data_IF_612057737775
#
_entry.id   IF_612057737775
#
_cell.length_a   1.000
_cell.length_b   1.000
_cell.length_c   1.000
_cell.angle_alpha   90.00
_cell.angle_beta   90.00
_cell.angle_gamma   90.00
#
_symmetry.space_group_name_H-M   'P 1'
#
loop_
_entity.id
_entity.type
_entity.pdbx_description
1 polymer ?
#
# COMPACT_ATOMS: atom_id res chain seq x y z
N UNK A 1 0.71 20.56 17.44
CA UNK A 1 -0.31 19.12 17.85
C UNK A 1 -0.17 18.12 17.14
N UNK A 2 0.46 16.64 17.22
CA UNK A 2 0.58 15.72 16.57
C UNK A 2 -1.10 15.33 16.42
N UNK A 3 -1.58 15.21 14.98
CA UNK A 3 -2.47 15.12 14.23
C UNK A 3 -2.33 13.86 14.59
N UNK A 4 -3.44 13.04 15.32
CA UNK A 4 -3.71 11.55 15.16
C UNK A 4 -3.60 10.60 14.11
N UNK A 5 -1.99 10.27 13.75
CA UNK A 5 -1.60 9.49 13.05
C UNK A 5 -2.42 8.34 13.02
N UNK A 6 -3.69 8.34 12.63
CA UNK A 6 -4.40 7.59 12.23
C UNK A 6 -3.93 6.92 10.73
N UNK A 7 -4.02 5.43 10.44
CA UNK A 7 -3.47 4.79 9.21
C UNK A 7 -5.16 4.60 8.74
N UNK A 8 -5.27 4.75 7.67
CA UNK A 8 -6.65 4.49 6.99
C UNK A 8 -6.59 3.25 6.08
N UNK A 9 -5.54 3.26 5.50
CA UNK A 9 -5.81 2.08 4.65
C UNK A 9 -3.86 1.39 4.35
N UNK A 10 -3.46 0.34 4.39
CA UNK A 10 -2.13 -0.31 4.67
C UNK A 10 -2.02 -1.44 3.81
N UNK A 11 -1.04 -1.76 3.65
CA UNK A 11 -0.29 -3.22 2.87
C UNK A 11 0.44 -3.49 4.00
N UNK A 12 0.27 -4.74 4.20
CA UNK A 12 0.78 -6.06 4.87
C UNK A 12 1.81 -6.51 4.71
N UNK A 13 2.67 -7.05 5.38
CA UNK A 13 3.77 -8.35 5.05
C UNK A 13 3.00 -9.74 4.19
N UNK A 14 1.99 -9.52 4.74
CA UNK A 14 0.86 -11.00 4.25
C UNK A 14 0.72 -10.93 3.09
N UNK A 15 -0.09 -9.45 2.73
CA UNK A 15 0.15 -8.87 1.40
C UNK A 15 0.76 -9.73 0.32
N UNK A 16 1.85 -8.77 0.71
CA UNK A 16 2.97 -9.28 -0.25
C UNK A 16 3.26 -10.72 -0.41
N UNK A 17 2.95 -11.28 0.96
CA UNK A 17 3.81 -13.03 0.19
C UNK A 17 2.14 -13.56 -0.24
N UNK A 18 0.86 -13.02 -0.04
CA UNK A 18 -0.10 -13.94 -0.55
C UNK A 18 0.56 -13.47 -2.59
N UNK A 19 0.58 -12.36 -2.67
CA UNK A 19 0.93 -12.48 -4.06
C UNK A 19 1.74 -12.89 -4.62
N UNK A 20 2.75 -13.16 -3.75
CA UNK A 20 3.94 -13.93 -4.25
C UNK A 20 4.20 -15.35 -4.23
N UNK A 21 2.80 -15.99 -3.02
CA UNK A 21 2.58 -17.34 -3.44
C UNK A 21 1.80 -17.81 -4.93
N UNK A 22 0.78 -16.75 -5.41
CA UNK A 22 -0.23 -16.94 -6.46
C UNK A 22 0.72 -16.60 -7.66
N UNK A 23 2.26 -15.59 -7.54
CA UNK A 23 2.44 -15.07 -8.65
C UNK A 23 3.56 -15.97 -8.66
N UNK A 24 4.37 -16.51 -8.03
CA UNK A 24 5.40 -17.15 -7.81
C UNK A 24 5.87 -18.32 -7.11
N UNK A 25 5.08 -19.14 -6.86
CA UNK A 25 4.36 -20.63 -6.19
C UNK A 25 5.41 -20.25 -4.94
N UNK A 26 5.88 -19.52 -4.34
CA UNK A 26 6.72 -19.39 -2.96
C UNK A 26 6.22 -18.12 -2.03
N UNK A 27 6.73 -18.05 -1.06
CA UNK A 27 7.17 -17.28 -0.04
C UNK A 27 8.51 -16.20 -0.32
N UNK A 28 8.61 -14.98 -0.30
CA UNK A 28 9.61 -14.35 -0.15
C UNK A 28 10.61 -14.36 0.69
N UNK A 29 11.97 -14.39 0.93
CA UNK A 29 12.91 -14.50 1.76
C UNK A 29 12.78 -12.78 2.27
N UNK A 30 13.71 -12.85 3.75
CA UNK A 30 13.64 -11.66 4.03
C UNK A 30 14.28 -10.13 3.26
N UNK A 31 15.50 -10.43 2.39
CA UNK A 31 15.79 -9.66 1.29
C UNK A 31 14.99 -9.21 0.18
N UNK A 32 14.31 -10.48 -0.20
CA UNK A 32 13.32 -10.36 -1.08
C UNK A 32 12.16 -8.94 -0.57
N UNK A 33 11.54 -9.29 0.63
CA UNK A 33 10.59 -8.77 1.27
C UNK A 33 11.08 -6.61 1.24
N UNK A 34 12.44 -6.89 1.66
CA UNK A 34 12.73 -5.77 1.71
C UNK A 34 13.22 -5.03 0.13
N UNK A 35 13.19 -5.42 -1.02
CA UNK A 35 13.23 -4.82 -2.09
C UNK A 35 11.80 -4.85 -2.41
N UNK A 36 10.91 -5.35 -2.17
CA UNK A 36 9.64 -5.11 -2.38
C UNK A 36 8.91 -3.73 -1.54
N UNK A 37 9.46 -3.79 -0.30
CA UNK A 37 8.83 -2.94 0.11
C UNK A 37 9.12 -1.17 0.21
N UNK A 38 10.40 -1.06 -0.68
CA UNK A 38 11.25 -0.05 -0.76
C UNK A 38 10.65 0.22 -1.76
N UNK A 39 10.14 -0.56 -2.86
CA UNK A 39 9.63 0.28 -4.14
C UNK A 39 7.83 -0.25 -4.64
N UNK A 40 6.99 -0.76 -3.86
CA UNK A 40 5.87 -0.44 -3.94
C UNK A 40 5.06 0.61 -3.54
N UNK A 41 5.47 1.82 -3.18
CA UNK A 41 5.57 3.18 -2.53
C UNK A 41 5.03 3.36 -4.16
N UNK A 42 5.98 3.26 -5.00
CA UNK A 42 6.61 3.78 -6.28
C UNK A 42 5.49 3.30 -7.23
N UNK A 43 4.24 2.11 -6.73
CA UNK A 43 3.26 1.58 -7.85
C UNK A 43 2.16 1.92 -7.29
N UNK A 44 2.21 2.66 -6.03
CA UNK A 44 1.35 3.19 -5.30
C UNK A 44 0.72 4.46 -5.54
N UNK A 45 0.07 4.91 -6.54
CA UNK A 45 -0.82 5.98 -6.34
C UNK A 45 -1.53 7.02 -5.65
N UNK A 46 -1.38 6.78 -4.48
CA UNK A 46 -1.80 7.35 -3.17
C UNK A 46 -2.50 8.21 -3.04
N UNK A 47 -1.48 9.59 -3.81
CA UNK A 47 -2.36 10.69 -3.86
C UNK A 47 -3.57 10.87 -5.17
N UNK A 48 -3.69 10.51 -6.12
CA UNK A 48 -4.68 9.92 -7.00
C UNK A 48 -5.79 9.18 -6.24
N UNK A 49 -5.33 8.36 -5.35
CA UNK A 49 -6.45 7.64 -4.79
C UNK A 49 -7.38 8.33 -3.74
N UNK A 50 -6.52 9.47 -2.76
CA UNK A 50 -7.12 9.83 -1.58
C UNK A 50 -7.65 10.79 -2.37
N UNK A 51 -7.26 11.63 -3.65
CA UNK A 51 -7.97 12.99 -4.35
C UNK A 51 -9.33 12.58 -4.52
N UNK A 52 -9.14 10.91 -5.22
CA UNK A 52 -10.53 10.09 -6.25
C UNK A 52 -11.76 10.28 -4.87
N UNK A 53 -11.27 9.59 -3.64
CA UNK A 53 -11.89 9.31 -2.69
C UNK A 53 -12.56 10.67 -2.15
N UNK A 54 -12.29 12.33 -2.07
CA UNK A 54 -12.60 12.88 -1.70
C UNK A 54 -13.81 13.51 -2.62
N UNK A 55 -13.21 13.35 -4.10
CA UNK A 55 -14.54 13.60 -5.46
C UNK A 55 -15.54 13.04 -4.84
N UNK A 56 -15.47 11.39 -4.87
CA UNK A 56 -16.67 10.63 -4.58
C UNK A 56 -17.48 10.64 -3.46
N UNK A 57 -16.90 11.35 -2.66
CA UNK A 57 -17.56 11.99 -1.22
C UNK A 57 -17.63 13.31 -1.03
N UNK A 58 -18.15 13.97 -2.29
CA UNK A 58 -18.32 15.48 -2.87
C UNK A 58 -17.88 16.20 -1.60
N UNK A 59 -16.21 15.96 -1.69
CA UNK A 59 -15.60 17.05 -0.84
C UNK A 59 -15.02 17.82 -2.07
N UNK A 60 -15.30 18.93 -2.64
CA UNK A 60 -14.73 19.63 -3.69
C UNK A 60 -14.00 21.08 -2.49
N UNK A 61 -13.29 21.90 -3.32
CA UNK A 61 -13.51 23.05 -2.41
C UNK A 61 -14.15 24.42 -2.98
#
# INVERSE_FOLDING_TARGET
MKGSERVVYSLTIDDIQTVAKDDLERKLNKKELKMVENKIGDHVNWFEAISSAMKDSNIDA
#
